data_IF_522964729118
#
_entry.id   IF_522964729118
#
_cell.length_a   1.000
_cell.length_b   1.000
_cell.length_c   1.000
_cell.angle_alpha   90.00
_cell.angle_beta   90.00
_cell.angle_gamma   90.00
#
_symmetry.space_group_name_H-M   'P 1'
#
loop_
_entity.id
_entity.type
_entity.pdbx_description
1 polymer ?
#
# COMPACT_ATOMS: atom_id res chain seq x y z
N UNK A 1 -7.64 -36.78 51.46
CA UNK A 1 -8.26 -37.29 50.00
C UNK A 1 -8.38 -36.39 49.32
N UNK A 2 -7.83 -35.80 48.24
CA UNK A 2 -8.11 -34.87 47.27
C UNK A 2 -9.70 -35.11 46.75
N UNK A 3 -9.78 -34.23 46.19
CA UNK A 3 -10.31 -33.48 44.68
C UNK A 3 -11.45 -32.21 44.79
N UNK A 4 -11.31 -30.81 44.52
CA UNK A 4 -11.93 -30.01 44.44
C UNK A 4 -12.27 -30.21 42.78
N UNK A 5 -13.20 -30.32 42.25
CA UNK A 5 -14.27 -30.53 40.80
C UNK A 5 -14.86 -28.98 40.39
N UNK A 6 -13.53 -27.88 40.17
CA UNK A 6 -13.38 -26.76 39.64
C UNK A 6 -14.13 -27.22 37.91
N UNK A 7 -15.27 -27.27 37.83
CA UNK A 7 -15.62 -27.23 36.16
C UNK A 7 -15.24 -25.96 35.62
N UNK A 8 -14.13 -25.37 35.08
CA UNK A 8 -14.26 -24.86 34.22
C UNK A 8 -14.28 -25.43 32.40
N UNK A 9 -15.24 -25.60 32.13
CA UNK A 9 -15.26 -26.24 30.68
C UNK A 9 -14.44 -24.83 29.73
N UNK A 10 -13.42 -24.66 30.34
CA UNK A 10 -12.50 -23.72 29.11
C UNK A 10 -12.09 -24.23 27.93
N UNK A 11 -13.14 -24.55 27.25
CA UNK A 11 -13.58 -25.43 25.85
C UNK A 11 -13.98 -24.41 24.61
N UNK A 12 -14.37 -23.49 24.39
CA UNK A 12 -15.08 -22.68 22.86
C UNK A 12 -14.46 -21.04 23.22
N UNK A 13 -12.72 -20.90 24.04
CA UNK A 13 -12.56 -19.27 23.68
C UNK A 13 -11.25 -19.73 22.87
N UNK A 14 -11.31 -19.48 21.38
CA UNK A 14 -10.48 -19.28 20.49
C UNK A 14 -9.98 -20.39 19.88
N UNK A 15 -10.46 -21.56 19.24
CA UNK A 15 -10.15 -21.60 17.66
C UNK A 15 -9.54 -20.48 17.11
N UNK A 16 -8.67 -19.65 16.99
CA UNK A 16 -7.95 -18.70 16.24
C UNK A 16 -8.07 -19.10 14.46
N UNK A 17 -9.01 -18.82 13.95
CA UNK A 17 -8.88 -19.21 12.30
C UNK A 17 -7.95 -18.22 11.26
N UNK A 18 -7.01 -18.46 11.75
CA UNK A 18 -5.70 -17.96 10.84
C UNK A 18 -6.22 -17.47 9.36
N UNK A 19 -7.13 -18.23 9.16
CA UNK A 19 -7.04 -18.39 7.27
C UNK A 19 -8.54 -17.11 6.81
N UNK A 20 -9.50 -17.00 8.70
CA UNK A 20 -10.96 -16.14 8.11
C UNK A 20 -10.49 -14.74 7.87
N UNK A 21 -9.18 -14.56 9.22
CA UNK A 21 -8.85 -13.25 9.21
C UNK A 21 -7.71 -12.91 8.11
N UNK A 22 -6.77 -13.78 7.90
CA UNK A 22 -6.20 -13.63 6.29
C UNK A 22 -6.87 -13.22 5.16
N UNK A 23 -7.71 -14.57 5.17
CA UNK A 23 -8.78 -13.65 4.06
C UNK A 23 -9.81 -11.96 4.13
N UNK A 24 -9.99 -11.99 5.15
CA UNK A 24 -10.53 -10.66 5.86
C UNK A 24 -9.70 -9.23 5.17
N UNK A 25 -8.43 -9.37 5.83
CA UNK A 25 -7.58 -8.71 5.43
C UNK A 25 -6.84 -8.36 4.19
N UNK A 26 -6.82 -9.24 3.48
CA UNK A 26 -6.29 -9.31 1.66
C UNK A 26 -7.20 -9.43 0.75
N UNK A 27 -8.24 -9.65 0.86
CA UNK A 27 -9.45 -9.90 -0.02
C UNK A 27 -9.52 -8.50 -0.46
N UNK A 28 -10.17 -7.50 -0.05
CA UNK A 28 -9.99 -6.28 -0.12
C UNK A 28 -8.90 -5.62 -1.22
N UNK A 29 -7.57 -5.41 -0.49
CA UNK A 29 -6.32 -5.32 -1.13
C UNK A 29 -6.14 -5.86 -2.28
N UNK A 30 -6.63 -7.19 -3.02
CA UNK A 30 -6.34 -8.05 -3.80
C UNK A 30 -7.70 -7.86 -4.91
N UNK A 31 -8.66 -7.19 -4.43
CA UNK A 31 -9.44 -6.74 -5.89
C UNK A 31 -9.36 -5.03 -5.88
N UNK A 32 -8.93 -4.04 -4.84
CA UNK A 32 -7.95 -3.19 -5.67
C UNK A 32 -6.98 -3.30 -6.66
N UNK A 33 -6.08 -4.03 -5.92
CA UNK A 33 -4.29 -4.50 -6.81
C UNK A 33 -5.06 -5.17 -8.19
N UNK A 34 -6.07 -6.09 -7.79
CA UNK A 34 -6.50 -6.65 -9.39
C UNK A 34 -6.78 -5.33 -10.40
N UNK A 35 -7.88 -4.51 -9.80
CA UNK A 35 -8.33 -3.58 -10.55
C UNK A 35 -7.42 -2.65 -11.12
N UNK A 36 -6.41 -2.18 -10.54
CA UNK A 36 -5.28 -1.28 -10.94
C UNK A 36 -4.60 -1.93 -11.80
N UNK A 37 -4.21 -3.43 -11.31
CA UNK A 37 -3.85 -4.09 -12.34
C UNK A 37 -4.42 -4.20 -13.92
N UNK A 38 -5.46 -4.31 -13.78
CA UNK A 38 -5.82 -4.68 -15.30
C UNK A 38 -6.17 -3.38 -15.84
N UNK A 39 -6.79 -2.22 -15.31
CA UNK A 39 -6.75 -0.77 -15.83
C UNK A 39 -5.11 -0.67 -16.03
N UNK A 40 -4.18 -0.79 -15.79
CA UNK A 40 -2.50 -0.56 -16.11
C UNK A 40 -2.70 -1.38 -17.43
N UNK A 41 -2.81 -2.61 -17.97
CA UNK A 41 -2.43 -3.33 -18.54
C UNK A 41 -2.97 -3.12 -20.04
N UNK A 42 -4.36 -2.96 -19.54
CA UNK A 42 -5.42 -2.53 -20.66
C UNK A 42 -5.00 -1.12 -21.39
N UNK A 43 -4.64 -0.01 -20.35
CA UNK A 43 -4.05 0.98 -21.08
C UNK A 43 -2.82 1.07 -21.43
N UNK A 44 -2.40 0.53 -21.35
CA UNK A 44 -0.92 0.24 -22.31
C UNK A 44 -1.34 -0.90 -23.47
N UNK A 45 -2.01 -1.58 -23.26
CA UNK A 45 -2.28 -2.53 -24.53
C UNK A 45 -2.48 -1.77 -25.28
N UNK A 46 -3.70 -0.54 -25.27
CA UNK A 46 -4.27 0.19 -25.97
C UNK A 46 -3.30 1.29 -26.60
N UNK A 47 -2.58 2.10 -25.63
CA UNK A 47 -1.72 3.05 -26.09
C UNK A 47 -0.68 2.15 -27.57
N UNK A 48 -0.01 1.30 -27.22
CA UNK A 48 0.80 0.26 -27.89
C UNK A 48 -0.36 -0.19 -29.27
N UNK A 49 -1.37 0.08 -29.77
CA UNK A 49 -2.55 -0.54 -30.52
C UNK A 49 -2.62 0.73 -31.17
N UNK A 50 -3.10 1.82 -30.08
CA UNK A 50 -2.70 3.43 -31.03
C UNK A 50 -2.09 4.24 -31.66
N UNK A 51 -0.80 3.82 -30.91
CA UNK A 51 0.66 4.45 -31.30
C UNK A 51 1.48 3.69 -32.39
N UNK A 52 0.82 2.60 -32.18
CA UNK A 52 2.21 1.37 -32.77
C UNK A 52 3.61 0.82 -31.64
N UNK A 53 4.40 0.41 -31.78
CA UNK A 53 5.24 -0.42 -31.05
C UNK A 53 6.51 0.63 -30.53
N UNK A 54 6.94 1.32 -31.14
CA UNK A 54 7.91 2.44 -31.77
C UNK A 54 8.28 3.35 -30.58
N UNK A 55 8.98 3.41 -29.64
CA UNK A 55 9.34 4.03 -28.60
C UNK A 55 9.38 5.58 -29.38
N UNK A 56 8.99 6.84 -28.85
CA UNK A 56 9.20 7.81 -29.12
C UNK A 56 8.08 8.54 -30.00
N UNK A 57 7.23 7.48 -29.88
CA UNK A 57 5.87 8.20 -31.01
C UNK A 57 5.00 9.22 -29.96
N UNK A 58 4.81 10.29 -30.43
CA UNK A 58 3.52 10.91 -29.93
C UNK A 58 2.31 11.62 -30.50
N UNK A 59 1.32 11.69 -29.70
CA UNK A 59 0.20 12.54 -30.10
C UNK A 59 -0.65 13.37 -28.82
N UNK A 60 -0.74 14.50 -29.34
CA UNK A 60 -1.37 15.60 -28.54
C UNK A 60 -3.12 14.76 -28.12
N UNK A 61 -3.53 14.80 -27.10
CA UNK A 61 -4.80 14.73 -26.51
C UNK A 61 -5.07 15.98 -26.20
N UNK A 62 -4.81 16.76 -25.26
CA UNK A 62 -5.34 18.23 -24.88
C UNK A 62 -4.37 19.33 -25.51
N UNK A 63 -4.03 20.15 -26.19
CA UNK A 63 -2.68 21.31 -27.03
C UNK A 63 -2.65 21.75 -25.34
N UNK A 64 -1.77 22.67 -24.95
CA UNK A 64 -0.81 21.92 -24.97
C UNK A 64 -0.14 20.87 -23.83
N UNK A 65 -1.13 21.06 -22.88
CA UNK A 65 -1.15 20.16 -21.76
C UNK A 65 -0.92 18.75 -21.79
N UNK A 66 -1.05 17.79 -22.47
CA UNK A 66 -1.39 16.48 -22.40
C UNK A 66 -1.14 15.60 -24.00
N UNK A 67 -0.27 14.80 -24.00
CA UNK A 67 0.24 14.04 -25.06
C UNK A 67 0.31 12.61 -24.15
N UNK A 68 -0.09 11.42 -25.16
CA UNK A 68 0.44 10.36 -25.24
C UNK A 68 1.69 10.06 -25.76
N UNK A 69 2.81 9.89 -25.18
CA UNK A 69 4.11 10.00 -25.99
C UNK A 69 4.75 7.92 -25.51
N UNK A 70 4.88 7.54 -26.42
CA UNK A 70 5.10 6.81 -26.21
C UNK A 70 6.88 6.01 -25.44
N UNK A 71 6.93 5.71 -23.95
CA UNK A 71 8.73 5.52 -23.95
C UNK A 71 8.65 4.15 -23.13
N UNK A 72 9.82 3.84 -23.98
CA UNK A 72 10.36 1.99 -22.98
C UNK A 72 11.20 2.22 -21.79
N UNK A 73 10.67 2.20 -20.83
CA UNK A 73 11.65 2.44 -19.69
C UNK A 73 12.16 0.73 -19.47
N UNK A 74 13.44 1.31 -19.70
CA UNK A 74 14.50 -0.28 -19.33
C UNK A 74 15.00 -0.70 -18.07
N UNK A 75 14.85 0.97 -17.39
CA UNK A 75 15.15 0.45 -15.99
C UNK A 75 16.87 0.73 -16.00
N UNK A 76 17.42 0.51 -16.66
CA UNK A 76 18.95 0.01 -16.90
C UNK A 76 19.24 0.82 -18.37
N UNK A 77 20.18 1.55 -18.53
CA UNK A 77 21.61 1.98 -19.12
C UNK A 77 21.85 3.51 -19.20
N UNK A 78 23.05 4.51 -19.23
CA UNK A 78 24.10 3.84 -19.26
C UNK A 78 25.07 4.26 -18.42
N UNK A 79 26.44 3.62 -17.84
CA UNK A 79 27.84 3.36 -17.56
C UNK A 79 28.35 4.52 -16.93
N UNK A 80 28.02 5.45 -16.25
CA UNK A 80 29.19 6.18 -15.23
C UNK A 80 28.25 7.38 -14.26
N UNK A 81 26.88 8.13 -14.80
CA UNK A 81 26.35 9.08 -14.16
C UNK A 81 25.34 9.25 -14.81
N UNK A 82 24.05 8.71 -15.27
CA UNK A 82 23.20 8.36 -14.61
C UNK A 82 21.53 9.28 -13.74
N UNK A 83 21.73 10.26 -14.43
CA UNK A 83 21.37 11.39 -13.09
C UNK A 83 19.82 11.37 -13.67
N UNK A 84 18.68 10.70 -12.96
CA UNK A 84 17.16 10.82 -12.86
C UNK A 84 16.49 10.63 -14.24
N UNK A 85 16.66 9.41 -13.91
CA UNK A 85 14.85 8.35 -14.96
C UNK A 85 14.78 7.32 -14.66
N UNK A 86 15.71 6.99 -13.69
CA UNK A 86 14.90 5.70 -13.06
C UNK A 86 14.62 6.22 -11.51
N UNK A 87 14.95 6.83 -11.35
CA UNK A 87 14.17 7.41 -9.22
C UNK A 87 12.96 6.87 -9.62
N UNK A 88 11.71 7.45 -9.87
CA UNK A 88 10.80 6.83 -10.12
C UNK A 88 10.49 5.13 -9.93
N UNK A 89 11.17 4.71 -10.38
CA UNK A 89 11.01 3.32 -10.57
C UNK A 89 11.48 2.39 -9.53
N UNK A 90 13.04 2.54 -9.05
CA UNK A 90 13.70 2.18 -7.93
C UNK A 90 12.79 2.17 -6.79
N UNK A 91 12.50 3.85 -6.71
CA UNK A 91 11.88 4.00 -5.29
C UNK A 91 10.13 3.86 -4.97
N UNK A 92 9.92 3.67 -6.52
CA UNK A 92 8.49 2.86 -6.30
C UNK A 92 8.13 1.29 -5.92
N UNK A 93 9.33 0.54 -6.34
CA UNK A 93 9.76 -0.80 -5.89
C UNK A 93 9.89 -1.13 -4.35
N UNK A 94 10.91 -0.17 -3.74
CA UNK A 94 11.21 0.25 -3.00
C UNK A 94 10.33 0.53 -1.63
N UNK A 95 9.49 1.45 -2.01
CA UNK A 95 8.27 2.21 -1.10
C UNK A 95 6.77 1.26 -1.05
N UNK A 96 7.00 0.01 -2.14
CA UNK A 96 6.13 -0.97 -2.25
C UNK A 96 6.17 -1.96 -1.25
N UNK A 97 7.75 -2.46 -1.23
CA UNK A 97 8.57 -3.50 -0.40
C UNK A 97 7.91 -2.74 0.82
N UNK A 98 8.29 -1.55 1.03
CA UNK A 98 8.18 -0.97 2.67
C UNK A 98 6.65 -0.52 2.89
N UNK A 99 6.18 0.05 2.16
CA UNK A 99 4.21 -0.51 2.34
C UNK A 99 4.06 -1.59 2.84
N UNK A 100 3.93 -2.84 1.91
CA UNK A 100 3.90 -4.32 2.15
C UNK A 100 4.86 -4.62 3.31
N UNK A 101 5.80 -4.52 3.95
CA UNK A 101 6.10 -4.57 5.28
C UNK A 101 6.02 -4.03 6.47
N UNK A 102 5.20 -3.11 5.95
CA UNK A 102 4.76 -2.33 7.18
C UNK A 102 3.17 -2.51 7.67
N UNK A 103 2.46 -2.55 6.56
CA UNK A 103 1.14 -3.32 6.24
C UNK A 103 0.65 -4.55 7.18
N UNK A 104 2.01 -5.38 6.82
CA UNK A 104 2.04 -6.99 8.14
C UNK A 104 2.68 -6.83 9.18
N UNK A 105 3.09 -5.75 9.42
CA UNK A 105 3.98 -5.85 10.91
C UNK A 105 3.41 -4.98 12.05
N UNK A 106 2.62 -3.75 11.06
CA UNK A 106 2.13 -2.42 12.14
C UNK A 106 1.06 -1.65 11.85
N UNK A 107 0.50 -2.06 10.91
CA UNK A 107 -1.15 -1.66 10.49
C UNK A 107 -1.42 -3.18 11.32
N UNK A 108 -2.70 -2.64 11.72
CA UNK A 108 -4.21 -2.60 12.33
C UNK A 108 -4.90 -3.04 11.82
N UNK A 109 -5.36 -3.94 10.75
CA UNK A 109 -6.01 -4.31 9.57
C UNK A 109 -7.31 -3.57 9.14
N UNK A 110 -8.21 -3.19 9.85
CA UNK A 110 -9.29 -2.66 9.74
C UNK A 110 -9.56 -1.69 8.90
N UNK A 111 -8.64 -0.59 8.62
CA UNK A 111 -8.80 0.30 7.99
C UNK A 111 -9.40 0.18 6.43
N UNK A 112 -10.52 0.19 5.82
CA UNK A 112 -10.41 0.14 4.75
C UNK A 112 -9.79 1.16 3.66
N UNK A 113 -9.39 2.60 4.54
CA UNK A 113 -8.70 3.43 3.79
C UNK A 113 -6.98 2.91 3.33
N UNK A 114 -6.91 2.22 4.56
CA UNK A 114 -4.97 1.22 4.64
C UNK A 114 -5.46 0.51 3.37
N UNK A 115 -6.48 -0.71 3.62
CA UNK A 115 -6.45 -1.52 2.29
C UNK A 115 -6.62 -1.14 1.02
N UNK A 116 -7.28 -0.09 0.82
CA UNK A 116 -7.28 0.98 -0.60
C UNK A 116 -5.88 0.93 -0.67
N UNK A 117 -5.45 1.75 -0.09
CA UNK A 117 -4.20 2.57 -0.64
C UNK A 117 -2.82 1.39 -0.30
N UNK A 118 -2.96 0.33 0.11
CA UNK A 118 -1.86 -1.27 0.01
C UNK A 118 -2.34 -1.57 -1.21
N UNK A 119 -3.95 -2.12 -1.83
CA UNK A 119 -4.52 -2.52 -3.33
C UNK A 119 -3.58 -1.62 -4.21
N UNK A 120 -3.68 0.16 -3.97
CA UNK A 120 -3.28 0.81 -5.26
C UNK A 120 -1.81 0.34 -5.14
N UNK A 121 -1.04 0.21 -4.20
CA UNK A 121 0.66 0.37 -3.80
C UNK A 121 0.52 -1.17 -4.84
N UNK A 122 0.22 -2.41 -4.13
CA UNK A 122 0.15 -3.47 -4.99
C UNK A 122 -0.30 -3.76 -6.07
N UNK A 123 -1.07 -3.24 -6.75
CA UNK A 123 -1.60 -3.38 -8.13
C UNK A 123 -1.01 -2.53 -9.23
N UNK A 124 -0.19 -1.37 -8.70
CA UNK A 124 0.83 -0.72 -9.27
C UNK A 124 1.96 -1.35 -9.53
N UNK A 125 2.72 -1.93 -8.42
CA UNK A 125 4.07 -2.43 -8.71
C UNK A 125 3.67 -4.03 -9.26
N UNK A 126 2.83 -4.59 -9.42
CA UNK A 126 2.61 -5.87 -10.25
C UNK A 126 2.73 -5.47 -11.42
N UNK A 127 2.07 -4.96 -12.13
CA UNK A 127 1.90 -4.26 -13.25
C UNK A 127 3.28 -4.05 -14.08
N UNK A 128 3.89 -3.07 -13.42
CA UNK A 128 5.17 -2.42 -13.70
C UNK A 128 6.05 -3.55 -13.63
N UNK A 129 5.93 -5.33 -12.66
CA UNK A 129 6.83 -5.89 -13.00
C UNK A 129 6.38 -6.67 -14.06
N UNK A 130 5.18 -7.07 -14.89
CA UNK A 130 4.50 -7.66 -15.38
C UNK A 130 5.01 -7.29 -16.57
N UNK A 131 5.71 -5.84 -17.13
CA UNK A 131 5.90 -5.08 -18.14
C UNK A 131 7.08 -6.15 -18.43
N UNK A 132 7.69 -5.63 -17.00
CA UNK A 132 9.66 -6.13 -16.95
C UNK A 132 10.02 -7.22 -17.24
N UNK A 133 8.97 -8.30 -16.83
CA UNK A 133 9.08 -9.72 -17.09
C UNK A 133 8.63 -10.23 -18.71
N UNK A 134 8.01 -9.59 -19.60
CA UNK A 134 7.34 -9.60 -20.89
C UNK A 134 8.37 -8.91 -21.71
N UNK A 135 8.92 -8.17 -21.63
CA UNK A 135 8.88 -6.68 -22.34
C UNK A 135 10.71 -6.52 -22.31
N UNK A 136 11.05 -6.78 -20.79
CA UNK A 136 12.35 -6.23 -20.41
C UNK A 136 12.50 -4.11 -19.84
N UNK A 137 11.22 -3.91 -20.18
CA UNK A 137 11.09 -2.68 -20.01
C UNK A 137 9.85 -2.11 -19.51
N UNK A 138 9.39 -1.12 -19.07
CA UNK A 138 8.11 -0.65 -18.63
C UNK A 138 7.79 0.50 -19.66
N UNK A 139 6.43 0.34 -19.85
CA UNK A 139 5.41 1.01 -20.77
C UNK A 139 4.93 2.38 -19.93
N UNK A 140 5.50 3.43 -20.44
CA UNK A 140 5.14 4.74 -20.45
C UNK A 140 4.46 5.56 -21.27
N UNK A 141 3.54 6.22 -21.05
CA UNK A 141 3.07 6.89 -21.87
C UNK A 141 1.84 8.04 -21.72
N UNK A 142 1.27 8.68 -20.61
CA UNK A 142 1.12 9.56 -20.02
C UNK A 142 2.29 10.72 -20.06
N UNK A 143 2.28 11.62 -20.87
CA UNK A 143 2.96 13.18 -21.11
C UNK A 143 2.75 14.53 -20.21
N UNK A 144 2.90 14.81 -19.53
CA UNK A 144 2.04 16.31 -18.75
C UNK A 144 2.65 17.32 -19.28
N UNK A 145 2.82 18.21 -19.84
CA UNK A 145 3.84 19.17 -20.13
C UNK A 145 4.61 19.71 -19.42
N UNK A 146 4.01 19.73 -17.94
CA UNK A 146 4.43 20.81 -16.65
C UNK A 146 5.32 20.15 -16.18
N UNK A 147 5.06 18.70 -16.37
CA UNK A 147 5.27 17.62 -15.31
C UNK A 147 6.81 16.87 -16.16
N UNK A 148 8.58 16.85 -15.56
CA UNK A 148 9.31 16.32 -16.45
C UNK A 148 9.36 14.69 -17.02
N UNK A 149 8.36 13.64 -16.04
CA UNK A 149 8.33 12.48 -16.20
C UNK A 149 7.08 12.14 -16.98
N UNK A 150 7.64 10.89 -17.39
CA UNK A 150 6.48 10.58 -18.61
C UNK A 150 5.68 9.05 -17.33
N UNK A 151 4.65 9.14 -17.34
CA UNK A 151 4.59 7.40 -16.49
C UNK A 151 3.23 6.97 -16.60
N UNK A 152 2.67 5.90 -16.55
CA UNK A 152 1.24 5.29 -16.35
C UNK A 152 0.41 5.10 -15.30
N UNK A 153 -0.42 4.07 -15.84
CA UNK A 153 -1.63 4.11 -14.71
C UNK A 153 -1.24 3.17 -13.32
N UNK A 154 -0.21 2.37 -13.45
CA UNK A 154 0.58 1.96 -12.26
C UNK A 154 1.39 2.79 -11.49
N UNK A 155 2.18 3.34 -11.54
CA UNK A 155 2.92 4.50 -11.10
C UNK A 155 2.31 5.61 -10.86
N UNK A 156 0.62 5.94 -11.35
CA UNK A 156 -0.34 6.59 -10.39
C UNK A 156 -0.77 6.05 -9.37
N UNK A 157 -1.47 4.69 -9.84
CA UNK A 157 -1.74 3.76 -8.53
C UNK A 157 -1.00 3.60 -7.28
N UNK A 158 0.54 3.43 -7.60
CA UNK A 158 1.59 3.56 -6.32
C UNK A 158 1.95 4.94 -5.41
N UNK A 159 1.82 6.02 -6.22
CA UNK A 159 2.22 7.59 -6.14
C UNK A 159 1.16 7.74 -5.42
N UNK A 160 -0.34 7.40 -5.54
CA UNK A 160 -1.32 8.17 -5.16
C UNK A 160 -1.80 7.01 -3.70
N UNK A 161 -1.50 5.99 -3.48
CA UNK A 161 -1.45 5.16 -2.85
C UNK A 161 -0.36 5.25 -1.68
N UNK A 162 0.63 5.42 -1.87
CA UNK A 162 1.87 6.30 -1.34
C UNK A 162 1.48 6.92 -0.13
N UNK A 163 1.19 8.49 -1.42
CA UNK A 163 1.01 9.83 -0.74
C UNK A 163 -0.16 9.61 0.23
N UNK A 164 -1.40 8.86 -0.09
CA UNK A 164 -2.65 8.39 0.36
C UNK A 164 -2.06 7.88 2.13
N UNK A 165 -1.35 6.95 2.03
CA UNK A 165 -1.12 6.28 2.88
C UNK A 165 -0.44 7.16 4.25
N UNK A 166 0.91 7.85 3.92
CA UNK A 166 1.82 8.55 4.85
C UNK A 166 0.91 9.60 5.03
N UNK A 167 -0.14 10.62 4.30
CA UNK A 167 -0.30 11.61 5.27
C UNK A 167 -1.81 10.86 5.90
N UNK A 168 -2.27 9.77 5.93
CA UNK A 168 -3.26 8.70 6.85
C UNK A 168 -2.65 8.79 7.78
N UNK A 169 -1.06 8.59 8.32
CA UNK A 169 -0.46 7.68 9.06
C UNK A 169 0.29 9.03 9.94
N UNK A 170 0.16 10.06 9.24
CA UNK A 170 0.70 11.35 9.93
C UNK A 170 -0.32 12.14 10.54
N UNK A 171 -1.65 12.11 10.03
CA UNK A 171 -2.75 12.58 10.87
C UNK A 171 -3.36 11.98 12.37
N UNK A 172 -2.94 10.25 11.98
CA UNK A 172 -3.88 9.88 12.87
C UNK A 172 -2.65 9.59 13.60
N UNK A 173 -1.35 9.62 13.45
CA UNK A 173 -0.23 9.42 14.30
C UNK A 173 -0.02 10.37 16.03
N UNK A 174 -0.78 11.30 15.73
CA UNK A 174 -0.58 11.95 16.90
C UNK A 174 -2.29 11.39 18.24
N UNK A 175 -2.80 10.37 18.26
CA UNK A 175 -4.03 10.05 18.47
C UNK A 175 -4.38 8.72 19.37
N UNK A 176 -3.30 7.76 19.07
CA UNK A 176 -3.74 6.72 19.96
C UNK A 176 -2.51 6.09 20.30
N UNK A 177 -1.46 6.40 21.23
CA UNK A 177 -0.83 5.52 21.73
C UNK A 177 -1.72 5.21 22.62
N UNK A 178 -2.43 3.94 22.20
CA UNK A 178 -3.40 3.18 23.22
C UNK A 178 -2.40 2.68 24.47
N UNK A 179 -2.29 3.82 25.55
CA UNK A 179 -1.71 2.90 27.03
C UNK A 179 -2.68 1.98 26.93
N UNK A 180 -1.92 0.49 27.54
CA UNK A 180 -2.56 -0.61 27.60
C UNK A 180 -4.27 -0.21 28.96
N UNK A 181 -5.32 -0.80 28.04
CA UNK A 181 -6.63 -0.71 29.06
C UNK A 181 -6.25 -1.11 30.59
N UNK A 182 -5.65 -1.78 30.63
CA UNK A 182 -4.99 -2.43 32.08
C UNK A 182 -3.86 -1.43 32.86
N UNK A 183 -3.80 -0.23 32.66
CA UNK A 183 -3.09 1.19 33.07
C UNK A 183 -3.95 1.68 33.94
N UNK A 184 -5.06 1.63 32.94
CA UNK A 184 -5.97 2.86 33.37
C UNK A 184 -7.07 2.78 34.68
N UNK A 185 -7.13 1.58 34.56
CA UNK A 185 -7.42 0.09 35.95
C UNK A 185 -6.73 -0.07 37.25
N UNK A 186 -5.42 0.11 36.92
CA UNK A 186 -4.39 -0.14 37.60
C UNK A 186 -4.36 1.27 38.61
N UNK A 187 -3.91 2.26 37.28
CA UNK A 187 -4.10 3.78 37.71
C UNK A 187 -5.50 3.93 39.00
N UNK A 188 -6.94 3.84 38.47
CA UNK A 188 -7.90 4.06 39.19
C UNK A 188 -7.99 3.21 40.77
N UNK A 189 -7.47 2.14 40.34
CA UNK A 189 -6.96 1.12 41.86
C UNK A 189 -6.01 2.06 42.50
N UNK A 190 -4.95 2.48 42.05
CA UNK A 190 -3.91 2.68 42.97
C UNK A 190 -4.30 4.13 43.70
N UNK A 191 -5.07 5.27 42.34
CA UNK A 191 -5.41 6.57 42.69
C UNK A 191 -7.32 6.30 43.78
N UNK A 192 -7.56 6.02 43.67
CA UNK A 192 -8.94 5.40 44.09
C UNK A 192 -8.52 4.47 46.00
N UNK A 193 -7.75 4.12 45.83
CA UNK A 193 -7.64 3.26 47.41
C UNK A 193 -7.40 4.01 48.44
N UNK A 194 -7.28 5.38 48.14
CA UNK A 194 -6.50 6.15 49.48
C UNK A 194 -7.93 6.80 50.21
N UNK A 195 -8.70 6.36 50.55
CA UNK A 195 -9.73 7.36 51.84
C UNK A 195 -10.57 6.60 52.75
N UNK A 196 -10.21 6.62 53.63
CA UNK A 196 -11.24 6.12 55.40
C UNK A 196 -10.90 4.79 55.79
N UNK A 197 -9.44 5.24 56.83
CA UNK A 197 -10.16 5.03 58.33
C UNK A 197 -9.75 5.35 59.43
N UNK A 198 -10.04 6.59 59.37
CA UNK A 198 -9.98 6.88 60.88
C UNK A 198 -10.62 6.38 61.97
N UNK A 199 -10.11 6.15 63.03
CA UNK A 199 -9.81 6.07 64.32
C UNK A 199 -11.82 5.92 64.83
N UNK A 200 -12.31 5.04 65.13
CA UNK A 200 -12.40 5.19 66.85
C UNK A 200 -12.39 3.67 67.21
#
# INVERSE_FOLDING_TARGET
MLYWRCGTRVGDATEWNVREELRRYWIQPTIIAATVLIADQLSKAWVLDALGTAAGTSRPVIEPWLSLTLVHNTGVAFGMFQGIPHFFTVTSVIISIAAIYFYRRHLPSRSWFVQLCVGLIIGGAIGNIIDRLRFGYVIDFVHVSWFPGIFNVADSGITVGVIALTLFLLIRGDGERDAPAGDQALLGTLLGGGSSRKRE
#
